data_IF_187400228452
#
_entry.id   IF_187400228452
#
_cell.length_a   1.000
_cell.length_b   1.000
_cell.length_c   1.000
_cell.angle_alpha   90.00
_cell.angle_beta   90.00
_cell.angle_gamma   90.00
#
_symmetry.space_group_name_H-M   'P 1'
#
loop_
_entity.id
_entity.type
_entity.pdbx_description
1 polymer ?
#
# COMPACT_ATOMS: atom_id res chain seq x y z
N UNK A 1 -56.37 3.13 -18.58
CA UNK A 1 -55.25 2.18 -18.83
C UNK A 1 -53.82 2.92 -18.84
N UNK A 2 -54.18 4.03 -19.82
CA UNK A 2 -52.62 4.58 -20.75
C UNK A 2 -52.27 5.97 -19.34
N UNK A 3 -53.15 6.60 -18.45
CA UNK A 3 -52.58 7.98 -17.63
C UNK A 3 -52.03 6.77 -16.58
N UNK A 4 -52.25 5.54 -16.06
CA UNK A 4 -51.89 4.99 -15.06
C UNK A 4 -50.62 4.31 -15.42
N UNK A 5 -50.54 4.29 -16.56
CA UNK A 5 -48.99 3.59 -17.10
C UNK A 5 -48.01 4.52 -17.10
N UNK A 6 -48.52 5.66 -17.65
CA UNK A 6 -47.53 7.04 -17.49
C UNK A 6 -47.19 7.40 -16.42
N UNK A 7 -48.18 7.42 -15.64
CA UNK A 7 -47.62 8.02 -13.72
C UNK A 7 -47.26 6.74 -13.22
N UNK A 8 -47.10 5.61 -13.68
CA UNK A 8 -46.28 4.71 -12.78
C UNK A 8 -44.80 4.53 -13.75
N UNK A 9 -44.89 4.42 -14.74
CA UNK A 9 -43.35 4.89 -15.21
C UNK A 9 -42.18 6.03 -14.99
N UNK A 10 -43.03 7.20 -14.30
CA UNK A 10 -42.35 8.63 -14.33
C UNK A 10 -42.00 7.97 -12.66
N UNK A 11 -42.60 7.49 -12.14
CA UNK A 11 -42.93 6.78 -10.32
C UNK A 11 -41.32 5.86 -10.46
N UNK A 12 -41.48 5.17 -11.60
CA UNK A 12 -39.81 3.92 -11.10
C UNK A 12 -39.18 4.90 -11.92
N UNK A 13 -38.89 5.57 -13.07
CA UNK A 13 -37.67 6.44 -13.48
C UNK A 13 -37.47 7.71 -12.45
N UNK A 14 -37.91 8.05 -11.44
CA UNK A 14 -37.73 8.93 -10.48
C UNK A 14 -36.98 8.18 -9.57
N UNK A 15 -38.05 7.31 -8.92
CA UNK A 15 -37.18 6.29 -7.85
C UNK A 15 -35.85 6.08 -8.82
N UNK A 16 -35.73 5.29 -9.40
CA UNK A 16 -34.14 5.08 -10.26
C UNK A 16 -33.21 6.40 -9.98
N UNK A 17 -33.77 7.31 -10.70
CA UNK A 17 -32.74 8.17 -10.64
C UNK A 17 -32.65 8.65 -9.36
N UNK A 18 -33.38 8.87 -8.08
CA UNK A 18 -33.39 9.30 -6.49
C UNK A 18 -32.14 8.07 -6.10
N UNK A 19 -32.43 6.99 -6.59
CA UNK A 19 -31.39 5.58 -6.08
C UNK A 19 -30.00 5.91 -6.42
N UNK A 20 -29.67 6.08 -7.57
CA UNK A 20 -28.57 6.26 -8.29
C UNK A 20 -27.67 8.18 -7.29
N UNK A 21 -28.66 8.78 -7.27
CA UNK A 21 -28.14 9.99 -6.57
C UNK A 21 -27.43 9.15 -5.08
N UNK A 22 -28.55 8.75 -4.61
CA UNK A 22 -28.21 8.01 -3.28
C UNK A 22 -26.63 7.48 -3.03
N UNK A 23 -26.48 6.48 -4.26
CA UNK A 23 -25.68 5.54 -4.65
C UNK A 23 -23.99 6.29 -4.34
N UNK A 24 -24.45 7.48 -5.33
CA UNK A 24 -23.29 8.56 -5.74
C UNK A 24 -22.61 9.27 -4.22
N UNK A 25 -23.40 9.81 -3.73
CA UNK A 25 -23.31 10.38 -2.51
C UNK A 25 -22.39 9.71 -1.72
N UNK A 26 -23.24 8.53 -1.33
CA UNK A 26 -22.63 7.44 -0.51
C UNK A 26 -21.18 7.02 -0.90
N UNK A 27 -20.89 7.00 -2.24
CA UNK A 27 -19.56 5.90 -2.22
C UNK A 27 -18.80 7.66 -1.75
N UNK A 28 -18.94 8.66 -2.45
CA UNK A 28 -18.06 9.97 -2.33
C UNK A 28 -17.91 10.36 -0.78
N UNK A 29 -19.15 10.13 -0.41
CA UNK A 29 -19.09 9.92 1.93
C UNK A 29 -17.74 9.10 2.29
N UNK A 30 -17.88 7.95 1.59
CA UNK A 30 -17.12 6.88 2.06
C UNK A 30 -15.75 7.34 1.59
N UNK A 31 -15.63 7.63 0.16
CA UNK A 31 -14.03 8.15 -0.09
C UNK A 31 -13.61 9.18 0.43
N UNK A 32 -14.44 10.32 0.96
CA UNK A 32 -13.95 11.66 1.89
C UNK A 32 -13.29 11.08 3.09
N UNK A 33 -14.33 10.47 4.09
CA UNK A 33 -14.12 9.66 5.35
C UNK A 33 -12.89 9.07 5.19
N UNK A 34 -12.10 7.90 3.87
CA UNK A 34 -11.27 6.90 3.47
C UNK A 34 -9.68 8.32 3.82
N UNK A 35 -10.42 9.37 2.80
CA UNK A 35 -9.08 10.35 2.30
C UNK A 35 -8.58 11.24 4.08
N UNK A 36 -10.10 11.23 4.78
CA UNK A 36 -9.62 11.95 6.25
C UNK A 36 -8.92 11.16 6.91
N UNK A 37 -9.30 10.45 7.05
CA UNK A 37 -8.86 9.10 8.16
C UNK A 37 -7.66 8.86 7.87
N UNK A 38 -7.00 8.41 6.60
CA UNK A 38 -5.68 8.39 6.02
C UNK A 38 -4.91 9.41 6.53
N UNK A 39 -5.18 10.97 6.19
CA UNK A 39 -4.11 11.92 6.16
C UNK A 39 -4.25 12.13 7.57
N UNK A 40 -5.39 11.81 8.87
CA UNK A 40 -5.23 12.18 9.62
C UNK A 40 -4.57 11.28 10.65
N UNK A 41 -3.86 9.79 10.39
CA UNK A 41 -2.97 8.61 10.45
C UNK A 41 -1.94 8.62 10.05
N UNK A 42 -1.51 9.54 8.71
CA UNK A 42 -0.34 9.82 8.54
C UNK A 42 0.15 10.98 9.06
N UNK A 43 -0.37 11.78 9.67
CA UNK A 43 -0.38 12.89 10.65
C UNK A 43 0.28 12.32 11.82
N UNK A 44 -0.14 11.72 12.24
CA UNK A 44 -0.20 11.40 13.68
C UNK A 44 1.06 10.78 13.75
N UNK A 45 1.64 9.66 12.73
CA UNK A 45 2.75 8.81 12.18
C UNK A 45 3.56 9.89 12.57
N UNK A 46 3.54 10.64 11.51
CA UNK A 46 4.76 11.51 11.18
C UNK A 46 5.05 12.43 12.32
N UNK A 47 4.23 13.44 12.81
CA UNK A 47 4.15 13.45 14.34
C UNK A 47 4.96 12.92 15.20
N UNK A 48 4.58 11.37 15.56
CA UNK A 48 5.39 10.45 16.71
C UNK A 48 6.28 10.38 16.32
N UNK A 49 6.89 10.27 15.14
CA UNK A 49 8.49 9.86 14.33
C UNK A 49 8.95 11.67 14.46
N UNK A 50 8.72 12.57 15.18
CA UNK A 50 9.36 13.79 14.62
C UNK A 50 9.52 13.96 12.91
N UNK A 51 8.72 13.70 12.25
CA UNK A 51 9.03 13.90 10.68
C UNK A 51 7.69 14.63 10.17
N UNK A 52 7.62 15.08 9.17
CA UNK A 52 6.90 16.24 7.81
C UNK A 52 6.11 15.44 7.36
N UNK A 53 4.29 15.38 7.17
CA UNK A 53 3.66 14.90 6.49
C UNK A 53 3.30 15.97 5.48
N UNK A 54 3.45 15.28 4.14
CA UNK A 54 2.93 16.36 2.61
C UNK A 54 2.06 15.86 2.26
N UNK A 55 0.79 16.22 2.19
CA UNK A 55 -0.09 15.09 1.42
C UNK A 55 -0.53 15.80 0.07
N UNK A 56 0.41 16.38 -0.74
CA UNK A 56 0.30 16.78 -1.73
C UNK A 56 1.58 16.08 -2.51
N UNK A 57 2.71 15.31 -2.01
CA UNK A 57 3.59 14.54 -2.52
C UNK A 57 3.18 13.22 -2.72
N UNK A 58 4.27 12.76 -3.54
CA UNK A 58 4.28 11.06 -4.06
C UNK A 58 2.90 10.84 -5.00
N UNK A 59 2.72 9.46 -4.76
CA UNK A 59 1.60 8.97 -5.60
C UNK A 59 0.29 9.20 -5.46
N UNK A 60 -0.68 10.07 -6.05
CA UNK A 60 -1.94 9.78 -5.96
C UNK A 60 -2.14 10.61 -4.59
N UNK A 61 -3.33 10.43 -4.34
CA UNK A 61 -3.52 11.90 -3.06
C UNK A 61 -3.35 11.22 -1.32
N UNK A 62 -2.32 9.99 -1.57
CA UNK A 62 -1.76 9.50 -0.54
C UNK A 62 -1.16 10.51 0.51
N UNK A 63 -0.59 11.45 -0.34
CA UNK A 63 0.85 12.02 0.11
C UNK A 63 1.97 11.06 0.32
N UNK A 64 3.45 12.24 1.24
CA UNK A 64 4.33 11.54 1.60
C UNK A 64 4.79 11.87 2.85
N UNK A 65 5.37 11.21 3.71
CA UNK A 65 6.23 11.62 4.96
C UNK A 65 7.39 11.41 4.94
N UNK A 66 8.28 12.76 5.17
CA UNK A 66 9.80 12.28 5.70
C UNK A 66 10.49 13.32 6.40
N UNK A 67 11.93 13.12 6.65
CA UNK A 67 12.70 13.96 7.26
C UNK A 67 13.74 13.16 7.65
N UNK A 68 14.58 13.71 9.02
CA UNK A 68 15.97 13.08 9.48
C UNK A 68 15.27 12.26 10.58
N UNK A 69 15.44 10.87 10.46
CA UNK A 69 15.02 9.76 12.34
C UNK A 69 16.24 9.35 12.35
N UNK A 70 16.61 9.45 13.63
CA UNK A 70 18.26 9.04 14.19
C UNK A 70 19.14 9.66 13.40
N UNK A 71 19.42 10.30 12.38
CA UNK A 71 20.62 11.29 12.01
C UNK A 71 20.21 10.18 9.95
N UNK A 72 19.69 9.46 9.86
CA UNK A 72 19.10 8.75 8.82
C UNK A 72 18.05 9.50 7.91
N UNK A 73 17.97 10.19 6.60
CA UNK A 73 17.28 10.57 6.06
C UNK A 73 15.91 9.33 5.91
N UNK A 74 15.07 9.57 5.85
CA UNK A 74 14.07 8.60 5.69
C UNK A 74 12.61 9.04 4.90
N UNK A 75 11.98 8.36 4.37
CA UNK A 75 10.58 9.20 3.50
C UNK A 75 9.89 7.74 3.50
N UNK A 76 8.61 7.70 3.83
CA UNK A 76 7.77 6.63 4.10
C UNK A 76 6.56 7.23 2.58
N UNK A 77 6.05 6.31 2.09
CA UNK A 77 5.34 6.98 1.02
C UNK A 77 4.20 5.05 0.47
N UNK A 78 3.43 5.56 -0.78
CA UNK A 78 2.61 4.62 -0.79
C UNK A 78 3.34 4.46 -2.17
N UNK A 79 3.07 2.70 -2.63
CA UNK A 79 4.07 2.57 -3.42
C UNK A 79 3.13 1.74 -4.45
N UNK A 80 2.46 1.83 -5.70
CA UNK A 80 1.61 0.84 -6.26
C UNK A 80 2.11 0.17 -7.18
N UNK A 81 2.34 -1.47 -7.62
CA UNK A 81 3.15 -1.85 -8.26
C UNK A 81 2.61 -3.32 -9.46
N UNK A 82 2.67 -3.63 -10.37
CA UNK A 82 2.05 -4.26 -11.66
C UNK A 82 1.25 -3.51 -12.13
N UNK A 83 0.79 -3.78 -13.31
CA UNK A 83 -0.21 -3.72 -14.09
C UNK A 83 -1.75 -3.96 -14.01
N UNK A 84 -2.11 -5.08 -14.99
CA UNK A 84 -3.37 -5.64 -14.27
C UNK A 84 -3.92 -5.55 -13.19
N UNK A 85 -2.94 -6.83 -12.52
CA UNK A 85 -2.83 -6.75 -11.17
C UNK A 85 -1.46 -6.10 -9.87
N UNK A 86 -2.27 -4.47 -10.28
CA UNK A 86 -1.54 -3.53 -9.37
C UNK A 86 -1.86 -4.20 -7.87
N UNK A 87 -0.59 -4.30 -7.48
CA UNK A 87 -0.46 -4.34 -5.48
C UNK A 87 -0.11 -2.30 -5.23
N UNK A 88 -0.87 -2.58 -4.04
CA UNK A 88 -0.20 -1.14 -3.22
C UNK A 88 0.28 -1.35 -2.28
N UNK A 89 1.16 -1.18 -1.06
CA UNK A 89 1.83 -1.26 -0.26
C UNK A 89 2.22 0.34 0.22
N UNK A 90 2.53 0.59 1.34
CA UNK A 90 3.35 1.46 2.40
C UNK A 90 4.72 1.01 2.10
N UNK A 91 5.52 1.79 1.81
CA UNK A 91 6.98 2.06 1.38
C UNK A 91 7.79 2.84 2.44
N UNK A 92 8.64 2.25 3.28
CA UNK A 92 9.52 3.07 3.99
C UNK A 92 11.16 3.05 3.00
N UNK A 93 12.19 4.26 3.09
CA UNK A 93 13.20 3.92 2.38
C UNK A 93 14.11 5.29 3.06
N UNK A 94 14.94 4.40 3.54
CA UNK A 94 15.99 5.21 3.95
C UNK A 94 17.37 5.40 3.36
N UNK A 95 18.21 6.47 2.93
CA UNK A 95 19.02 7.03 2.35
C UNK A 95 20.48 7.07 3.08
N UNK A 96 21.35 6.06 2.65
CA UNK A 96 22.51 5.67 3.38
C UNK A 96 23.83 6.44 2.38
N UNK A 97 24.74 7.43 3.24
CA UNK A 97 25.77 8.10 2.43
C UNK A 97 27.32 7.43 3.30
N UNK A 98 28.52 6.44 2.97
CA UNK A 98 27.91 6.56 1.60
C UNK A 98 27.06 4.89 0.93
N UNK A 99 27.04 5.10 0.04
CA UNK A 99 26.53 3.40 -0.55
C UNK A 99 27.14 2.57 -0.31
N UNK A 100 26.25 1.48 0.93
CA UNK A 100 26.31 0.43 0.49
C UNK A 100 27.09 -0.83 -0.50
N UNK A 101 26.89 -0.60 -1.42
CA UNK A 101 27.04 -1.41 -2.40
C UNK A 101 26.28 -2.43 -2.53
N UNK A 102 25.32 -3.00 -1.43
CA UNK A 102 25.03 -4.23 -0.98
C UNK A 102 23.41 -4.60 -1.26
N UNK A 103 22.96 -5.22 -1.92
CA UNK A 103 21.71 -5.54 -2.68
C UNK A 103 20.86 -6.37 -2.22
N UNK A 104 20.21 -6.39 -1.26
CA UNK A 104 19.87 -7.51 -0.57
C UNK A 104 17.73 -7.56 0.01
N UNK A 105 17.42 -8.46 -0.51
CA UNK A 105 16.00 -8.36 -0.51
C UNK A 105 15.08 -9.93 0.38
N UNK A 106 15.13 -9.27 1.71
CA UNK A 106 14.10 -10.24 2.33
C UNK A 106 12.55 -10.52 2.20
N UNK A 107 12.10 -11.41 1.86
CA UNK A 107 10.50 -11.65 1.84
C UNK A 107 9.83 -12.80 2.98
N UNK A 108 9.19 -12.23 3.50
CA UNK A 108 8.11 -13.42 3.89
C UNK A 108 7.58 -14.70 2.96
N UNK A 109 8.27 -15.65 3.47
CA UNK A 109 7.82 -17.30 3.03
C UNK A 109 6.03 -17.44 2.56
N UNK A 110 5.51 -17.28 2.24
CA UNK A 110 4.11 -17.73 2.10
C UNK A 110 3.86 -18.92 2.05
N UNK A 111 2.62 -19.93 2.60
CA UNK A 111 2.57 -21.14 2.48
C UNK A 111 2.79 -21.86 0.98
N UNK A 112 2.54 -21.35 0.55
CA UNK A 112 2.12 -21.91 -1.36
C UNK A 112 3.42 -21.56 -1.57
N UNK A 113 4.73 -20.91 -1.58
CA UNK A 113 6.02 -21.20 -1.67
C UNK A 113 6.87 -22.17 -0.89
N UNK A 114 5.99 -22.82 -0.38
CA UNK A 114 7.03 -23.97 0.31
C UNK A 114 7.20 -25.29 -0.97
N UNK A 115 6.37 -25.61 -1.67
CA UNK A 115 7.01 -26.06 -2.47
C UNK A 115 8.37 -25.88 -3.73
N UNK A 116 8.88 -24.54 -3.73
CA UNK A 116 9.69 -24.10 -3.90
C UNK A 116 11.24 -24.49 -3.43
N UNK A 117 11.31 -24.67 -2.48
CA UNK A 117 12.01 -24.89 -1.60
C UNK A 117 13.15 -26.16 -2.22
N UNK A 118 12.49 -27.06 -2.70
CA UNK A 118 12.72 -28.51 -3.01
C UNK A 118 13.78 -28.24 -4.92
N UNK A 119 13.59 -27.31 -4.56
CA UNK A 119 14.44 -26.81 -6.03
C UNK A 119 15.90 -26.00 -6.09
N UNK A 120 16.02 -26.10 -4.90
CA UNK A 120 17.18 -25.01 -4.68
C UNK A 120 17.42 -23.85 -4.68
N UNK A 121 16.20 -23.42 -4.95
CA UNK A 121 16.17 -21.32 -5.51
C UNK A 121 16.74 -20.69 -4.26
N UNK A 122 17.12 -20.70 -3.06
CA UNK A 122 17.41 -19.62 -2.18
C UNK A 122 19.17 -19.64 -2.81
N UNK A 123 19.25 -17.96 -2.35
CA UNK A 123 20.63 -17.15 -2.48
C UNK A 123 21.57 -17.44 -1.53
N UNK A 124 21.10 -17.48 0.29
CA UNK A 124 21.57 -17.26 1.14
C UNK A 124 21.16 -17.55 2.13
N UNK A 125 21.60 -18.76 3.21
CA UNK A 125 21.03 -19.34 4.34
C UNK A 125 21.66 -18.78 5.55
N UNK A 126 20.81 -17.99 6.58
CA UNK A 126 21.50 -17.50 7.96
C UNK A 126 21.93 -18.34 9.00
N UNK A 127 21.77 -19.78 8.63
CA UNK A 127 22.17 -20.51 9.60
C UNK A 127 20.87 -20.10 10.98
N UNK A 128 19.91 -19.92 11.25
CA UNK A 128 19.11 -19.63 11.91
C UNK A 128 18.09 -20.44 11.00
N UNK A 129 17.80 -21.92 11.59
CA UNK A 129 16.27 -22.82 10.99
C UNK A 129 15.32 -22.29 10.82
N UNK A 130 14.58 -21.19 11.78
CA UNK A 130 13.06 -20.57 11.93
C UNK A 130 13.46 -19.32 11.35
N UNK A 131 14.17 -18.84 11.16
CA UNK A 131 14.19 -17.75 10.26
C UNK A 131 14.15 -18.13 8.76
N UNK A 132 15.20 -18.57 8.58
CA UNK A 132 15.05 -19.85 7.10
C UNK A 132 14.19 -20.21 7.01
N UNK A 133 13.54 -20.75 7.79
CA UNK A 133 12.24 -21.09 7.28
C UNK A 133 10.60 -20.71 7.03
N UNK A 134 11.10 -19.24 7.68
CA UNK A 134 10.16 -18.38 7.64
C UNK A 134 10.30 -17.16 6.08
N UNK A 135 11.25 -16.89 6.13
CA UNK A 135 12.05 -15.96 5.43
C UNK A 135 12.49 -16.79 4.05
N UNK A 136 12.70 -16.05 2.94
CA UNK A 136 13.48 -15.87 1.32
C UNK A 136 14.52 -15.24 1.38
N UNK A 137 15.66 -15.25 1.83
CA UNK A 137 17.05 -13.94 1.69
C UNK A 137 17.43 -14.24 0.10
N UNK A 138 17.74 -13.10 -0.83
CA UNK A 138 18.34 -12.99 -1.88
C UNK A 138 18.99 -11.67 -1.71
N UNK A 139 20.75 -11.95 -2.63
CA UNK A 139 21.60 -10.97 -2.10
C UNK A 139 22.96 -11.12 -3.61
N UNK A 140 23.30 -9.80 -3.67
CA UNK A 140 24.24 -10.14 -4.81
C UNK A 140 25.91 -10.42 -4.75
N UNK A 141 26.43 -10.71 -3.43
CA UNK A 141 27.18 -11.25 -2.64
C UNK A 141 26.56 -11.76 -1.31
N UNK A 142 26.67 -13.12 -1.52
CA UNK A 142 26.26 -14.04 -0.08
C UNK A 142 27.36 -13.79 0.56
N UNK A 143 28.70 -14.13 0.37
CA UNK A 143 29.71 -13.76 1.88
C UNK A 143 29.68 -12.26 2.31
N UNK A 144 28.96 -11.16 1.93
CA UNK A 144 28.68 -10.19 2.54
C UNK A 144 27.70 -10.14 3.70
N UNK A 145 26.82 -10.84 3.76
CA UNK A 145 25.93 -10.70 4.92
C UNK A 145 25.66 -11.73 5.92
#
# INVERSE_FOLDING_TARGET
>A
MTVLLVVAVVLLVTMFISGLVVLAISHSRRMERFWSEHRQNWTNIARELGLTYDPNAGVGSYGMIEGVYHGVWVRIDVYTSGGDNSHTTTRVRSYHHPQLNLKLNIRRETSLGTLGRALGLRDIETGDAAFDQAFHVEGNDPDAV
#
